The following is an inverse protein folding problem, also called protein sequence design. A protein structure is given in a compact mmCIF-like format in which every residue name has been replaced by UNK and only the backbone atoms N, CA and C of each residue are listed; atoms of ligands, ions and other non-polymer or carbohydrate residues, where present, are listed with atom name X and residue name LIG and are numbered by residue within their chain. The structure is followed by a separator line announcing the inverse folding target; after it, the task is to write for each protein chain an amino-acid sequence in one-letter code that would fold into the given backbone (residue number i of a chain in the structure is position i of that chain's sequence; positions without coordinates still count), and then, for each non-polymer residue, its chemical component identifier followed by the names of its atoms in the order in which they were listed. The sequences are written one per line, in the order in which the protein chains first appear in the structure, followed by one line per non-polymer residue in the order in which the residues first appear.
data_IF_267219271431
#
_entry.id   IF_267219271431
#
_cell.length_a   1.000
_cell.length_b   1.000
_cell.length_c   1.000
_cell.angle_alpha   90.00
_cell.angle_beta   90.00
_cell.angle_gamma   90.00
#
_symmetry.space_group_name_H-M   'P 1'
#
loop_
_entity.id
_entity.type
_entity.pdbx_description
1 polymer ?
#
# COMPACT_ATOMS: atom_id res chain seq x y z
N UNK A 1 37.95 11.48 0.00
CA UNK A 1 36.80 12.75 0.11
C UNK A 1 35.50 11.99 -0.58
N UNK A 2 34.64 11.46 -0.31
CA UNK A 2 33.21 10.96 -0.32
C UNK A 2 32.04 11.85 -0.29
N UNK A 3 31.60 12.92 -1.16
CA UNK A 3 31.01 13.83 -0.96
C UNK A 3 29.61 13.08 -0.73
N UNK A 4 29.47 13.42 1.07
CA UNK A 4 27.80 12.82 1.52
C UNK A 4 27.05 13.94 1.02
N UNK A 5 26.00 13.83 0.06
CA UNK A 5 25.26 14.30 -0.10
C UNK A 5 23.97 14.25 0.40
N UNK A 6 23.90 14.91 1.49
CA UNK A 6 22.22 14.92 2.69
C UNK A 6 21.36 14.86 1.97
N UNK A 7 20.38 14.18 2.47
CA UNK A 7 19.49 13.85 1.40
C UNK A 7 18.51 14.41 2.72
N UNK A 8 17.82 15.61 2.60
CA UNK A 8 16.89 16.09 3.21
C UNK A 8 15.15 15.32 2.53
N UNK A 9 14.24 15.07 3.78
CA UNK A 9 13.56 14.79 3.02
C UNK A 9 12.19 15.72 3.00
N UNK A 10 11.25 15.95 2.70
CA UNK A 10 9.67 16.79 2.72
C UNK A 10 9.55 16.94 4.24
N UNK A 11 9.59 16.10 5.19
CA UNK A 11 9.58 15.86 6.43
C UNK A 11 10.48 16.53 7.08
N UNK A 12 11.87 17.42 6.66
CA UNK A 12 12.98 17.71 7.08
C UNK A 12 13.65 16.85 7.86
N UNK A 13 13.71 15.62 7.98
CA UNK A 13 14.52 14.68 9.23
C UNK A 13 15.47 14.17 8.06
N UNK A 14 16.93 14.31 8.73
CA UNK A 14 18.17 13.97 8.08
C UNK A 14 18.15 11.85 8.45
N UNK A 15 18.94 11.68 7.52
CA UNK A 15 19.59 10.22 7.71
C UNK A 15 20.71 9.77 8.25
N UNK A 16 21.03 9.96 9.25
CA UNK A 16 22.51 9.28 10.02
C UNK A 16 23.44 8.64 8.96
N UNK A 17 24.71 8.95 8.95
CA UNK A 17 25.62 8.21 7.77
C UNK A 17 25.88 6.64 8.34
N UNK A 18 25.59 6.07 9.78
CA UNK A 18 25.87 5.05 10.36
C UNK A 18 24.42 4.20 10.25
N UNK A 19 23.65 4.66 9.55
CA UNK A 19 22.36 3.89 8.58
C UNK A 19 23.07 3.21 7.74
N UNK A 20 23.69 4.04 6.77
CA UNK A 20 24.53 3.55 5.25
C UNK A 20 25.06 2.80 5.35
N UNK A 21 26.44 2.75 6.24
CA UNK A 21 27.41 2.07 6.38
C UNK A 21 27.16 0.74 7.13
N UNK A 22 25.85 0.59 7.90
CA UNK A 22 25.46 -0.65 8.77
C UNK A 22 24.15 -1.04 7.29
N UNK A 23 23.51 -0.27 6.70
CA UNK A 23 23.05 -0.91 5.72
C UNK A 23 24.07 -1.85 4.48
N UNK A 24 25.08 -1.25 4.09
CA UNK A 24 25.97 -1.65 2.98
C UNK A 24 26.52 -3.06 3.97
N UNK A 25 27.03 -2.85 5.20
CA UNK A 25 27.52 -4.36 6.15
C UNK A 25 26.21 -5.39 5.57
N UNK A 26 25.54 -5.09 5.78
CA UNK A 26 23.79 -6.13 5.42
C UNK A 26 24.15 -6.29 3.66
N UNK A 27 24.43 -5.37 2.96
CA UNK A 27 24.18 -5.64 1.65
C UNK A 27 25.28 -6.57 0.67
N UNK A 28 26.58 -6.06 1.01
CA UNK A 28 27.87 -6.32 0.97
C UNK A 28 28.63 -7.37 1.31
N UNK A 29 28.63 -8.74 0.49
CA UNK A 29 29.41 -9.80 0.72
C UNK A 29 29.41 -10.80 2.27
N UNK A 30 29.17 -9.96 3.20
CA UNK A 30 29.26 -10.99 4.23
C UNK A 30 27.58 -11.09 5.26
N UNK A 31 26.52 -10.67 4.75
CA UNK A 31 25.59 -10.93 5.57
C UNK A 31 25.42 -11.09 6.86
N UNK A 32 26.55 -10.15 7.86
CA UNK A 32 26.64 -10.25 9.12
C UNK A 32 25.54 -10.36 9.79
N UNK A 33 24.27 -9.58 9.38
CA UNK A 33 23.31 -9.14 9.98
C UNK A 33 22.14 -9.75 9.28
N UNK A 34 20.98 -9.90 10.24
CA UNK A 34 19.74 -10.17 9.44
C UNK A 34 18.68 -9.94 9.42
N UNK A 35 18.81 -9.17 10.39
CA UNK A 35 17.96 -7.16 10.79
C UNK A 35 18.59 -6.27 11.39
N UNK A 36 18.02 -5.15 10.66
CA UNK A 36 18.28 -4.09 11.15
C UNK A 36 17.02 -3.30 11.61
N UNK A 37 16.78 -2.26 12.76
CA UNK A 37 15.76 -2.13 13.17
C UNK A 37 16.47 -0.21 13.43
N UNK A 38 15.72 0.80 12.53
CA UNK A 38 15.96 2.35 12.85
C UNK A 38 14.77 2.88 13.47
N UNK A 39 15.13 4.36 14.41
CA UNK A 39 14.23 4.56 15.04
C UNK A 39 14.58 6.06 14.18
N UNK A 40 13.57 7.04 14.45
CA UNK A 40 13.68 8.59 14.59
C UNK A 40 13.84 8.71 15.93
N UNK A 41 14.69 9.94 16.55
CA UNK A 41 15.15 10.45 17.63
C UNK A 41 15.10 11.98 17.07
N UNK A 42 14.33 13.05 17.37
CA UNK A 42 14.55 14.22 17.78
C UNK A 42 13.90 14.87 16.21
N UNK A 43 14.74 14.34 15.05
CA UNK A 43 14.65 14.84 14.10
C UNK A 43 16.02 13.74 13.07
N UNK A 44 16.66 12.64 13.28
CA UNK A 44 17.41 11.97 12.66
C UNK A 44 17.11 10.32 12.88
N UNK A 45 17.69 10.10 11.50
CA UNK A 45 17.21 8.44 11.43
C UNK A 45 18.84 7.83 12.36
N UNK A 46 17.80 6.81 13.43
CA UNK A 46 19.44 6.32 13.99
C UNK A 46 19.32 4.59 13.73
N UNK A 47 20.49 4.07 14.14
CA UNK A 47 20.44 2.71 14.22
C UNK A 47 19.78 2.36 15.68
N UNK A 48 18.91 1.61 15.93
CA UNK A 48 18.97 1.57 17.63
C UNK A 48 19.49 0.09 17.67
N UNK A 49 19.21 -0.91 16.44
CA UNK A 49 19.57 -2.53 16.88
C UNK A 49 20.05 -3.07 15.54
N UNK A 50 21.46 -3.85 15.17
CA UNK A 50 21.53 -4.49 14.33
C UNK A 50 21.92 -5.73 15.07
N UNK A 51 21.41 -7.00 14.18
CA UNK A 51 21.04 -8.31 14.94
C UNK A 51 21.74 -9.36 14.24
N UNK A 52 22.86 -9.97 14.37
CA UNK A 52 23.50 -11.28 13.78
C UNK A 52 23.24 -12.35 13.33
N UNK A 53 23.57 -12.86 12.38
CA UNK A 53 23.00 -14.33 12.44
C UNK A 53 23.80 -15.33 13.51
N UNK A 54 24.64 -14.76 14.29
CA UNK A 54 25.75 -15.36 15.16
C UNK A 54 24.67 -15.56 16.38
N UNK A 55 23.99 -13.72 17.00
CA UNK A 55 22.97 -13.74 17.94
C UNK A 55 21.67 -14.85 18.02
N UNK A 56 21.71 -15.20 16.75
CA UNK A 56 20.67 -15.75 16.55
C UNK A 56 20.47 -17.42 16.73
N UNK A 57 21.81 -18.15 16.81
CA UNK A 57 21.75 -19.46 17.10
C UNK A 57 21.41 -20.41 15.90
N UNK A 58 21.11 -19.85 14.58
CA UNK A 58 20.56 -20.60 13.72
C UNK A 58 21.67 -21.09 13.10
N UNK A 59 21.48 -22.64 13.74
CA UNK A 59 22.68 -23.66 12.48
C UNK A 59 21.82 -25.16 11.67
N UNK A 60 20.83 -24.04 10.85
CA UNK A 60 19.82 -25.37 10.02
C UNK A 60 20.57 -24.87 8.58
N UNK A 61 20.47 -25.76 7.92
CA UNK A 61 20.74 -25.94 6.48
C UNK A 61 19.39 -25.31 5.89
N UNK A 62 18.07 -25.68 6.61
CA UNK A 62 16.73 -25.23 6.29
C UNK A 62 16.54 -23.39 6.12
N UNK A 63 16.78 -23.36 4.81
CA UNK A 63 16.38 -22.32 4.34
C UNK A 63 15.08 -21.12 4.70
N UNK A 64 13.93 -21.74 4.80
CA UNK A 64 13.00 -21.61 5.34
C UNK A 64 12.04 -21.72 6.97
N UNK A 65 12.26 -22.46 7.06
CA UNK A 65 12.58 -23.10 8.54
C UNK A 65 13.77 -22.06 9.42
N UNK A 66 14.47 -21.20 8.93
CA UNK A 66 15.54 -20.53 9.72
C UNK A 66 15.01 -18.91 9.37
N UNK A 67 14.07 -18.69 8.07
CA UNK A 67 13.99 -17.29 8.30
C UNK A 67 12.41 -17.12 8.58
N UNK A 68 11.52 -18.03 8.74
CA UNK A 68 10.52 -18.22 9.76
C UNK A 68 10.67 -17.85 11.24
N UNK A 69 11.66 -18.58 11.78
CA UNK A 69 12.20 -18.45 13.17
C UNK A 69 12.86 -17.07 13.23
N UNK A 70 13.43 -17.15 12.40
CA UNK A 70 14.42 -15.38 12.80
C UNK A 70 13.04 -14.38 12.40
N UNK A 71 12.39 -13.87 11.64
CA UNK A 71 11.24 -13.60 11.98
C UNK A 71 10.16 -13.10 12.95
N UNK A 72 9.87 -14.43 13.67
CA UNK A 72 9.62 -14.83 14.83
C UNK A 72 10.13 -14.32 15.98
N UNK A 73 11.38 -14.41 16.30
CA UNK A 73 12.47 -13.72 17.25
C UNK A 73 12.32 -12.18 16.79
N UNK A 74 12.58 -11.62 15.59
CA UNK A 74 12.22 -10.06 15.23
C UNK A 74 10.85 -9.78 15.55
N UNK A 75 9.76 -10.58 15.70
CA UNK A 75 8.48 -9.79 16.19
C UNK A 75 8.38 -9.68 16.93
N UNK A 76 8.92 -10.28 18.15
CA UNK A 76 9.53 -10.67 19.65
C UNK A 76 9.79 -9.60 20.19
N UNK A 77 11.17 -9.31 19.44
CA UNK A 77 11.99 -8.25 19.40
C UNK A 77 11.56 -6.72 19.39
N UNK A 78 10.68 -6.56 18.07
CA UNK A 78 9.54 -5.46 18.12
C UNK A 78 9.02 -5.40 19.24
N UNK A 79 8.28 -6.24 19.15
CA UNK A 79 7.07 -6.73 20.46
C UNK A 79 7.33 -5.60 21.89
N UNK A 80 8.54 -6.25 22.13
CA UNK A 80 9.13 -5.97 23.41
C UNK A 80 10.15 -4.32 23.49
N UNK A 81 10.38 -3.92 22.44
CA UNK A 81 11.16 -2.94 22.46
C UNK A 81 9.95 -1.90 22.18
N UNK A 82 8.38 -1.88 21.76
CA UNK A 82 7.50 -1.04 20.85
C UNK A 82 6.20 -0.81 22.36
N UNK A 83 6.75 -1.49 23.32
CA UNK A 83 6.12 -1.73 24.83
C UNK A 83 4.65 -0.78 24.65
N UNK A 84 3.58 -1.75 23.78
CA UNK A 84 2.31 -1.87 23.57
C UNK A 84 1.95 -0.86 21.87
N UNK A 85 2.62 -1.36 21.29
CA UNK A 85 2.48 -0.42 19.93
C UNK A 85 2.16 1.22 20.34
N UNK A 86 2.84 1.80 20.76
CA UNK A 86 3.08 3.13 21.38
C UNK A 86 4.04 3.83 20.24
N UNK A 87 4.95 3.44 19.86
CA UNK A 87 6.10 3.63 19.21
C UNK A 87 6.85 3.85 17.63
N UNK A 88 6.86 4.26 16.83
CA UNK A 88 7.34 3.54 15.14
C UNK A 88 8.04 3.13 14.53
N UNK A 89 8.88 2.49 13.64
CA UNK A 89 10.02 2.44 13.42
C UNK A 89 10.13 1.41 12.47
N UNK A 90 11.40 1.73 11.35
CA UNK A 90 11.82 0.89 10.20
C UNK A 90 12.32 -0.17 10.95
N UNK A 91 12.09 -0.88 9.90
CA UNK A 91 13.26 -2.36 9.87
C UNK A 91 13.43 -3.00 8.26
N UNK A 92 15.09 -2.85 8.54
CA UNK A 92 14.93 -4.23 7.39
C UNK A 92 15.61 -5.40 7.52
N UNK A 93 15.07 -6.18 6.70
CA UNK A 93 15.14 -7.75 7.54
C UNK A 93 15.98 -8.52 5.78
N UNK A 94 17.16 -9.24 5.94
CA UNK A 94 17.24 -9.93 4.89
C UNK A 94 16.72 -11.44 4.84
N UNK A 95 15.50 -11.54 4.34
CA UNK A 95 14.38 -12.50 3.87
C UNK A 95 15.47 -13.54 2.82
N UNK A 96 15.83 -15.06 3.46
CA UNK A 96 16.34 -15.77 2.37
C UNK A 96 15.44 -16.97 2.28
N UNK A 97 15.24 -17.16 0.92
CA UNK A 97 13.76 -18.05 0.68
C UNK A 97 14.52 -18.98 -0.89
N UNK A 98 13.49 -20.26 -0.99
CA UNK A 98 14.00 -21.04 -1.93
C UNK A 98 13.31 -21.23 -2.78
N UNK A 99 12.99 -20.53 -3.87
CA UNK A 99 12.22 -21.03 -4.86
C UNK A 99 11.98 -21.90 -5.83
N UNK A 100 11.05 -22.87 -5.68
CA UNK A 100 11.64 -24.40 -6.09
C UNK A 100 10.38 -24.27 -7.58
N UNK A 101 11.03 -24.14 -8.91
CA UNK A 101 10.16 -23.76 -9.82
C UNK A 101 9.86 -25.73 -10.80
N UNK A 102 8.36 -25.88 -10.53
CA UNK A 102 8.52 -26.89 -11.55
C UNK A 102 9.26 -27.24 -12.77
N UNK A 103 10.31 -27.86 -12.98
CA UNK A 103 10.98 -28.00 -13.74
C UNK A 103 12.98 -27.36 -13.81
N UNK A 104 12.80 -26.62 -13.03
CA UNK A 104 14.05 -25.86 -12.71
C UNK A 104 14.56 -26.17 -11.22
N UNK A 105 14.76 -26.90 -11.35
CA UNK A 105 15.56 -26.79 -9.35
C UNK A 105 14.84 -26.07 -7.94
N UNK A 106 15.71 -26.18 -6.89
CA UNK A 106 15.78 -25.26 -5.56
C UNK A 106 16.70 -24.11 -6.15
N UNK A 107 16.36 -22.84 -6.26
CA UNK A 107 17.31 -21.89 -6.21
C UNK A 107 17.37 -21.17 -5.03
N UNK A 108 18.26 -20.88 -4.19
CA UNK A 108 18.25 -19.85 -3.29
C UNK A 108 18.39 -18.49 -3.68
N UNK A 109 17.83 -17.50 -2.85
CA UNK A 109 17.29 -16.12 -3.57
C UNK A 109 17.13 -15.84 -1.94
N UNK A 110 18.38 -14.31 -2.03
CA UNK A 110 17.93 -13.49 -1.18
C UNK A 110 17.54 -12.02 -1.05
N UNK A 111 16.29 -11.60 -0.46
CA UNK A 111 15.62 -9.91 -0.97
C UNK A 111 15.84 -9.48 0.23
N UNK A 112 15.96 -8.44 0.37
CA UNK A 112 15.96 -7.42 1.53
C UNK A 112 14.78 -6.91 1.42
N UNK A 113 14.06 -7.08 2.48
CA UNK A 113 12.46 -6.08 2.62
C UNK A 113 12.56 -5.45 3.94
N UNK A 114 12.48 -4.18 3.41
CA UNK A 114 12.17 -3.24 4.12
C UNK A 114 10.64 -2.96 4.70
N UNK A 115 10.60 -2.81 6.29
CA UNK A 115 9.33 -2.81 6.89
C UNK A 115 9.44 -2.07 7.47
N UNK A 116 7.70 -0.63 7.31
CA UNK A 116 7.63 0.58 8.07
C UNK A 116 6.81 0.17 8.96
N UNK A 117 7.22 -0.19 10.93
CA UNK A 117 6.07 -0.15 11.11
C UNK A 117 5.87 0.60 11.89
N UNK A 118 3.77 1.43 11.99
CA UNK A 118 3.61 1.99 12.30
C UNK A 118 2.22 1.34 12.90
N UNK A 119 2.56 1.36 14.28
CA UNK A 119 1.52 0.69 14.77
C UNK A 119 0.72 1.52 15.67
N UNK A 120 -1.04 1.03 15.50
CA UNK A 120 -2.24 1.72 15.54
C UNK A 120 -2.27 3.10 16.81
N UNK A 121 -1.55 2.67 17.84
CA UNK A 121 -1.68 3.62 19.29
C UNK A 121 -0.40 4.69 19.15
N UNK A 122 0.35 4.66 17.82
CA UNK A 122 1.65 5.59 18.08
C UNK A 122 0.96 6.52 17.72
N UNK A 123 1.23 8.09 18.29
CA UNK A 123 0.96 9.09 17.99
C UNK A 123 1.09 9.66 16.25
N UNK A 124 -0.12 10.68 16.51
CA UNK A 124 -0.76 10.63 15.00
C UNK A 124 0.69 11.45 14.53
N UNK A 125 1.67 12.15 15.21
CA UNK A 125 2.35 12.97 14.88
C UNK A 125 3.76 12.00 14.51
N UNK A 126 4.01 10.90 15.02
CA UNK A 126 4.84 10.45 14.81
C UNK A 126 4.79 9.23 13.50
N UNK A 127 3.38 8.94 13.63
CA UNK A 127 3.53 8.53 11.96
C UNK A 127 3.38 9.65 10.68
N UNK A 128 3.31 10.77 11.12
CA UNK A 128 3.27 11.32 9.72
C UNK A 128 4.61 11.59 9.84
N UNK A 129 5.54 11.59 10.73
CA UNK A 129 7.15 11.80 10.67
C UNK A 129 7.51 10.37 9.89
N UNK A 130 7.09 9.22 10.09
CA UNK A 130 7.58 7.66 9.75
C UNK A 130 7.09 7.92 8.10
N UNK A 131 5.91 8.38 8.07
CA UNK A 131 4.88 8.09 6.64
C UNK A 131 6.12 9.23 5.49
N UNK A 132 6.10 10.37 5.96
CA UNK A 132 7.38 11.50 5.56
C UNK A 132 8.68 11.51 5.18
N UNK A 133 8.97 10.47 6.04
CA UNK A 133 10.44 10.54 6.31
C UNK A 133 11.09 8.62 5.64
N UNK A 134 10.03 8.15 5.13
CA UNK A 134 10.22 7.24 4.53
C UNK A 134 10.97 7.01 2.79
N UNK A 135 11.11 8.37 1.95
CA UNK A 135 11.45 8.57 1.19
C UNK A 135 12.85 8.65 0.94
N UNK A 136 13.14 9.56 2.15
CA UNK A 136 14.27 9.46 3.05
C UNK A 136 15.63 8.70 2.71
N UNK A 137 14.89 7.64 3.69
CA UNK A 137 15.96 6.39 4.21
C UNK A 137 15.99 5.33 3.17
N UNK A 138 14.72 5.47 2.09
CA UNK A 138 15.02 4.52 1.03
C UNK A 138 15.78 5.11 -0.19
N UNK A 139 15.77 6.42 -0.24
CA UNK A 139 16.94 7.15 -1.14
C UNK A 139 18.45 6.56 -0.63
N UNK A 140 18.34 6.70 0.62
CA UNK A 140 19.97 6.38 1.78
C UNK A 140 20.12 5.13 1.23
N UNK A 141 19.32 4.16 1.62
CA UNK A 141 19.53 2.55 1.33
C UNK A 141 19.77 2.06 0.07
N UNK A 142 19.45 2.66 -1.34
CA UNK A 142 19.37 2.37 -2.81
C UNK A 142 17.64 1.80 -2.78
N UNK A 143 17.31 1.78 -4.17
CA UNK A 143 16.15 1.67 -4.70
C UNK A 143 15.71 0.25 -5.67
N UNK A 144 17.16 -0.23 -5.63
CA UNK A 144 17.41 -1.35 -6.76
C UNK A 144 16.80 -2.96 -6.28
N UNK A 145 17.37 -2.78 -4.67
CA UNK A 145 17.17 -4.09 -4.36
C UNK A 145 16.01 -4.43 -3.08
N UNK A 146 15.00 -3.26 -2.52
CA UNK A 146 14.28 -3.49 -1.59
C UNK A 146 12.76 -4.17 -1.83
N UNK A 147 12.48 -5.10 -1.73
CA UNK A 147 11.17 -5.31 -1.58
C UNK A 147 10.43 -4.32 -0.56
N UNK A 148 9.51 -3.26 -1.18
CA UNK A 148 8.51 -2.35 0.07
C UNK A 148 7.40 -3.47 0.69
N UNK A 149 7.61 -3.58 1.89
CA UNK A 149 6.20 -3.77 2.95
C UNK A 149 5.89 -2.23 3.16
N UNK A 150 4.63 -1.63 2.86
CA UNK A 150 4.50 -0.78 3.75
C UNK A 150 2.95 -1.69 4.01
N UNK A 151 2.84 -1.71 5.27
CA UNK A 151 1.58 -2.74 5.92
C UNK A 151 0.92 -1.83 6.12
N UNK A 152 -0.04 -0.66 5.61
CA UNK A 152 -1.79 -0.77 6.17
C UNK A 152 -1.83 -2.27 6.42
N UNK A 153 -2.04 -2.90 7.68
CA UNK A 153 -2.15 -4.43 8.38
C UNK A 153 -4.11 -4.40 7.66
N UNK A 154 -4.17 -3.68 6.78
CA UNK A 154 -5.68 -3.37 5.98
C UNK A 154 -5.33 -5.11 5.41
N UNK A 155 -6.22 -6.31 5.49
CA UNK A 155 -6.09 -7.19 4.27
C UNK A 155 -7.15 -6.73 3.12
N UNK A 156 -7.32 -7.51 2.05
CA UNK A 156 -8.03 -7.42 1.33
C UNK A 156 -9.01 -8.71 1.26
N UNK A 157 -9.94 -8.37 1.26
CA UNK A 157 -11.21 -9.92 1.62
C UNK A 157 -10.87 -9.86 -0.05
N UNK A 158 -11.00 -11.76 -0.31
CA UNK A 158 -11.44 -12.26 -1.24
C UNK A 158 -12.33 -12.11 -1.86
N UNK A 159 -13.74 -11.52 -1.29
CA UNK A 159 -14.82 -11.39 -2.18
C UNK A 159 -14.78 -10.24 -2.80
N UNK A 160 -14.00 -9.23 -2.29
CA UNK A 160 -13.73 -8.08 -3.44
C UNK A 160 -13.06 -8.19 -4.90
N UNK A 161 -11.96 -9.19 -5.00
CA UNK A 161 -11.49 -9.97 -5.67
C UNK A 161 -12.32 -10.38 -6.98
N UNK A 162 -13.45 -11.05 -6.54
CA UNK A 162 -14.65 -12.17 -6.98
C UNK A 162 -15.98 -11.16 -7.37
N UNK A 163 -15.78 -10.15 -6.44
CA UNK A 163 -16.98 -9.06 -7.04
C UNK A 163 -16.57 -8.08 -8.17
N UNK A 164 -15.10 -7.78 -7.85
CA UNK A 164 -14.41 -7.17 -9.15
C UNK A 164 -14.26 -8.04 -10.44
N UNK A 165 -14.03 -8.98 -10.76
CA UNK A 165 -13.74 -9.99 -11.74
C UNK A 165 -15.13 -10.04 -12.47
N UNK A 166 -16.41 -10.19 -11.66
CA UNK A 166 -17.59 -10.26 -12.09
C UNK A 166 -18.13 -8.91 -12.67
N UNK A 167 -17.75 -7.96 -11.84
CA UNK A 167 -17.49 -6.56 -13.11
C UNK A 167 -16.78 -6.15 -13.78
N UNK A 168 -15.40 -6.59 -14.28
CA UNK A 168 -14.72 -6.92 -15.28
C UNK A 168 -15.19 -7.46 -16.30
N UNK A 169 -15.18 -8.23 -15.94
CA UNK A 169 -15.65 -9.92 -16.99
C UNK A 169 -16.86 -10.10 -17.98
N UNK A 170 -17.49 -10.22 -16.49
CA UNK A 170 -18.81 -10.68 -17.06
C UNK A 170 -19.85 -9.35 -16.80
N UNK A 171 -19.69 -8.05 -16.86
CA UNK A 171 -19.86 -6.56 -16.83
C UNK A 171 -21.89 -7.19 -15.96
N UNK A 172 -21.78 -7.92 -14.96
CA UNK A 172 -22.87 -8.29 -14.11
C UNK A 172 -23.00 -7.48 -13.28
N UNK A 173 -22.47 -6.48 -12.54
CA UNK A 173 -22.13 -5.49 -11.82
C UNK A 173 -22.15 -4.14 -12.03
N UNK A 174 -23.21 -2.93 -11.90
CA UNK A 174 -22.56 -1.66 -12.97
C UNK A 174 -22.10 -0.81 -11.65
N UNK A 175 -21.96 -1.27 -10.63
CA UNK A 175 -20.94 -0.64 -9.42
C UNK A 175 -21.10 -1.63 -8.44
N UNK A 176 -19.60 -1.22 -7.37
CA UNK A 176 -19.16 -1.96 -6.28
C UNK A 176 -18.53 -1.24 -5.36
N UNK A 177 -19.50 -0.91 -4.12
CA UNK A 177 -18.69 0.03 -3.13
C UNK A 177 -18.09 -0.51 -2.02
N UNK A 178 -16.77 -0.04 -1.68
CA UNK A 178 -15.85 -0.94 -0.63
C UNK A 178 -16.07 -0.30 0.27
N UNK A 179 -15.56 -1.12 1.67
CA UNK A 179 -15.23 0.33 2.95
C UNK A 179 -14.18 -0.72 3.82
N UNK A 180 -13.38 -0.21 4.61
CA UNK A 180 -12.39 -0.86 5.33
C UNK A 180 -13.78 -0.91 6.55
N UNK A 181 -13.06 -2.47 7.41
CA UNK A 181 -14.19 -2.51 8.26
C UNK A 181 -14.13 -1.65 9.09
N UNK A 182 -14.79 -1.71 10.66
CA UNK A 182 -14.92 -1.32 11.82
C UNK A 182 -13.47 -1.30 12.39
N UNK A 183 -12.85 -2.41 12.37
CA UNK A 183 -11.43 -2.84 12.66
C UNK A 183 -10.19 -2.42 12.42
N UNK A 184 -10.36 -1.84 11.05
CA UNK A 184 -9.12 -1.17 10.59
C UNK A 184 -7.96 -2.34 9.88
N UNK A 185 -9.14 -3.84 9.96
CA UNK A 185 -8.22 -4.85 9.56
C UNK A 185 -8.70 -5.47 8.41
N UNK A 186 -9.14 -5.03 7.49
CA UNK A 186 -9.53 -5.71 6.04
C UNK A 186 -10.22 -4.72 5.02
N UNK A 187 -10.45 -4.59 4.17
CA UNK A 187 -11.33 -3.92 3.04
C UNK A 187 -12.55 -4.91 2.56
N UNK A 188 -13.33 -5.16 2.79
CA UNK A 188 -14.70 -5.80 2.47
C UNK A 188 -15.84 -5.39 1.22
N UNK A 189 -16.31 -5.46 0.75
CA UNK A 189 -17.59 -5.46 -0.07
C UNK A 189 -18.99 -4.98 0.91
N UNK A 190 -19.10 -3.49 0.91
CA UNK A 190 -20.41 -2.97 1.66
C UNK A 190 -21.21 -3.16 0.19
N UNK A 191 -21.36 -2.76 -0.89
CA UNK A 191 -22.83 -3.05 -1.75
C UNK A 191 -22.19 -3.29 -3.29
N UNK A 192 -22.75 -4.03 -3.45
CA UNK A 192 -22.64 -4.53 -4.95
C UNK A 192 -23.86 -4.04 -5.45
N UNK A 193 -24.26 -3.32 -6.62
CA UNK A 193 -25.20 -2.82 -7.48
C UNK A 193 -25.27 -3.89 -8.78
N UNK A 194 -26.17 -4.17 -9.06
CA UNK A 194 -27.14 -4.92 -9.87
C UNK A 194 -26.66 -4.66 -11.80
N UNK A 195 -26.75 -4.98 -12.69
CA UNK A 195 -26.82 -4.95 -13.81
C UNK A 195 -28.19 -4.09 -14.58
N UNK A 196 -27.21 -3.11 -15.05
CA UNK A 196 -27.97 -1.67 -15.71
C UNK A 196 -28.68 -0.74 -14.42
N UNK A 197 -28.02 -0.43 -13.49
CA UNK A 197 -28.45 0.29 -12.31
C UNK A 197 -27.53 1.79 -12.85
N UNK A 198 -28.69 2.86 -13.11
CA UNK A 198 -28.42 3.73 -13.37
C UNK A 198 -27.36 4.66 -12.19
N UNK A 199 -26.84 5.90 -12.44
CA UNK A 199 -25.32 6.14 -11.78
C UNK A 199 -26.22 6.83 -10.55
N UNK A 200 -27.34 7.81 -10.85
CA UNK A 200 -28.21 8.33 -10.14
C UNK A 200 -28.45 7.39 -8.55
N UNK A 201 -28.61 5.90 -8.73
CA UNK A 201 -28.53 5.00 -7.66
C UNK A 201 -27.30 4.85 -7.13
N UNK A 202 -26.02 4.79 -7.77
CA UNK A 202 -24.97 4.84 -7.45
C UNK A 202 -24.62 6.04 -6.44
N UNK A 203 -25.10 7.15 -6.61
CA UNK A 203 -24.67 8.28 -6.01
C UNK A 203 -26.05 8.17 -4.90
N UNK A 204 -27.15 7.90 -4.95
CA UNK A 204 -27.73 7.59 -3.58
C UNK A 204 -27.12 6.87 -2.59
N UNK A 205 -26.69 5.75 -3.30
CA UNK A 205 -26.37 4.41 -2.52
C UNK A 205 -24.84 5.19 -1.80
N UNK A 206 -24.10 5.51 -2.28
CA UNK A 206 -22.63 6.67 -1.76
C UNK A 206 -23.36 7.45 -0.65
N UNK A 207 -24.17 8.32 -0.86
CA UNK A 207 -24.83 9.45 0.52
C UNK A 207 -25.33 8.25 1.04
N UNK A 208 -26.10 7.56 1.11
CA UNK A 208 -26.95 6.90 2.36
C UNK A 208 -25.97 5.86 3.13
N UNK A 209 -25.08 5.42 2.10
CA UNK A 209 -23.78 5.01 2.86
C UNK A 209 -22.59 5.89 3.56
N UNK A 210 -22.58 7.35 3.30
CA UNK A 210 -21.80 8.24 3.63
C UNK A 210 -22.48 8.93 5.30
N UNK A 211 -23.72 8.85 5.26
CA UNK A 211 -24.74 8.96 6.40
C UNK A 211 -23.74 9.13 7.74
N UNK A 212 -23.49 10.76 8.31
CA UNK A 212 -22.74 11.35 8.95
C UNK A 212 -21.40 12.13 9.15
N UNK A 213 -21.15 12.33 7.21
CA UNK A 213 -19.86 13.06 6.80
C UNK A 213 -18.70 12.74 7.03
N UNK A 214 -18.18 11.34 7.70
CA UNK A 214 -17.30 11.14 8.33
C UNK A 214 -16.75 10.41 7.74
N UNK A 215 -17.03 9.34 6.58
CA UNK A 215 -16.98 8.10 6.40
C UNK A 215 -16.12 8.20 4.81
N UNK A 216 -14.58 7.59 5.11
CA UNK A 216 -14.40 7.18 3.33
C UNK A 216 -14.50 6.23 3.07
N UNK A 217 -15.02 5.64 1.54
CA UNK A 217 -15.44 4.70 0.49
C UNK A 217 -14.98 4.52 -0.87
N UNK A 218 -14.33 3.29 -1.07
CA UNK A 218 -14.02 3.54 -2.25
C UNK A 218 -15.51 2.59 -3.19
N UNK A 219 -15.35 2.57 -4.26
CA UNK A 219 -16.12 2.37 -6.05
C UNK A 219 -15.42 1.87 -6.87
N UNK A 220 -16.09 0.97 -7.34
CA UNK A 220 -15.40 0.46 -8.67
C UNK A 220 -16.68 0.90 -9.57
N UNK A 221 -16.86 1.62 -10.30
CA UNK A 221 -17.92 1.86 -11.35
C UNK A 221 -18.10 1.69 -12.99
N UNK A 222 -18.61 0.58 -13.11
CA UNK A 222 -18.72 0.37 -14.90
C UNK A 222 -19.41 1.67 -15.50
N UNK A 223 -18.84 2.58 -16.45
CA UNK A 223 -19.13 3.72 -17.01
C UNK A 223 -19.10 3.17 -18.52
N UNK A 224 -20.52 3.07 -19.20
CA UNK A 224 -20.34 3.03 -20.83
C UNK A 224 -20.50 4.21 -21.44
N UNK A 225 -19.54 4.36 -21.91
CA UNK A 225 -18.96 5.29 -23.14
C UNK A 225 -19.37 5.03 -24.65
N UNK A 226 -20.08 6.51 -25.00
CA UNK A 226 -20.61 6.23 -26.35
C UNK A 226 -18.82 6.99 -27.21
N UNK A 227 -17.95 6.37 -27.44
CA UNK A 227 -17.07 6.79 -28.52
C UNK A 227 -17.39 6.87 -29.91
N UNK A 228 -17.62 8.47 -30.15
CA UNK A 228 -17.75 8.77 -31.46
C UNK A 228 -16.25 8.37 -32.49
N UNK A 229 -15.79 7.72 -32.81
CA UNK A 229 -14.10 7.77 -33.64
C UNK A 229 -14.68 8.50 -34.51
N UNK A 230 -13.44 9.69 -35.07
CA UNK A 230 -13.84 10.13 -36.29
C UNK A 230 -13.54 9.39 -37.59
N UNK A 231 -14.84 9.20 -37.86
CA UNK A 231 -14.84 8.78 -39.89
C UNK A 231 -15.49 7.00 -39.65
N UNK A 232 -16.51 6.91 -38.67
CA UNK A 232 -17.31 5.66 -39.06
C UNK A 232 -18.73 6.14 -38.00
N UNK A 233 -19.61 6.28 -39.24
CA UNK A 233 -21.14 6.69 -38.42
C UNK A 233 -21.91 5.85 -37.50
N UNK A 234 -21.01 4.84 -36.54
CA UNK A 234 -21.75 4.54 -35.74
C UNK A 234 -20.52 4.63 -34.22
N UNK A 235 -21.73 5.36 -33.42
CA UNK A 235 -21.12 5.28 -32.24
C UNK A 235 -20.48 3.45 -31.58
N UNK A 236 -19.48 3.69 -30.77
CA UNK A 236 -19.26 2.69 -30.56
C UNK A 236 -19.32 2.61 -28.88
N UNK A 237 -20.29 1.41 -28.34
CA UNK A 237 -20.31 1.85 -27.14
C UNK A 237 -19.27 1.28 -26.25
N UNK A 238 -17.82 1.48 -25.31
CA UNK A 238 -17.55 1.08 -24.65
C UNK A 238 -17.17 1.12 -23.48
N UNK A 239 -17.08 -0.49 -22.63
CA UNK A 239 -17.36 0.16 -21.21
C UNK A 239 -15.92 0.49 -20.45
N UNK A 240 -15.88 1.13 -19.49
CA UNK A 240 -14.34 1.39 -18.89
C UNK A 240 -15.21 1.72 -17.26
N UNK A 241 -14.14 0.49 -16.54
CA UNK A 241 -14.49 0.49 -15.54
C UNK A 241 -13.73 1.99 -14.36
N UNK A 242 -14.33 2.50 -13.77
CA UNK A 242 -13.06 3.65 -13.32
C UNK A 242 -13.10 3.17 -11.66
N UNK A 243 -12.41 3.79 -11.09
CA UNK A 243 -11.84 3.61 -9.52
C UNK A 243 -11.90 5.02 -8.88
N UNK A 244 -13.54 5.15 -7.91
CA UNK A 244 -13.40 6.43 -7.36
C UNK A 244 -13.01 6.32 -6.20
N UNK A 245 -12.40 6.98 -5.41
CA UNK A 245 -11.80 7.19 -3.92
C UNK A 245 -12.86 8.41 -3.48
N UNK A 246 -13.95 8.05 -2.66
CA UNK A 246 -14.57 9.14 -2.00
C UNK A 246 -13.86 9.40 -0.60
N UNK A 247 -13.37 10.34 -0.21
CA UNK A 247 -12.52 10.99 1.32
C UNK A 247 -13.34 11.96 1.59
N UNK A 248 -14.03 12.58 2.22
CA UNK A 248 -14.68 14.06 2.50
C UNK A 248 -13.85 14.40 3.95
N UNK A 249 -13.65 15.76 3.74
CA UNK A 249 -12.76 16.35 4.39
C UNK A 249 -13.31 16.33 5.75
N UNK A 250 -14.35 16.23 6.35
CA UNK A 250 -14.73 16.29 7.28
C UNK A 250 -15.23 14.95 8.17
N UNK A 251 -14.53 13.83 7.39
CA UNK A 251 -14.02 12.69 8.16
C UNK A 251 -12.82 12.88 8.58
N UNK A 252 -12.52 11.65 10.14
CA UNK A 252 -11.22 11.93 10.73
C UNK A 252 -9.91 11.34 10.00
N UNK A 253 -9.05 12.23 10.50
CA UNK A 253 -7.60 12.61 9.50
C UNK A 253 -7.26 11.34 9.55
N UNK A 254 -6.89 10.37 10.84
CA UNK A 254 -6.57 8.87 10.64
C UNK A 254 -7.38 7.81 9.91
N UNK A 255 -8.47 8.38 9.82
CA UNK A 255 -9.50 7.27 8.40
C UNK A 255 -8.67 7.94 7.16
N UNK A 256 -8.89 9.04 6.66
CA UNK A 256 -8.37 9.47 5.81
C UNK A 256 -7.40 9.18 5.43
N UNK A 257 -6.29 9.00 6.32
CA UNK A 257 -5.09 7.96 6.37
C UNK A 257 -5.00 6.77 6.00
N UNK A 258 -5.71 6.23 6.52
CA UNK A 258 -5.77 5.03 5.97
C UNK A 258 -6.41 4.52 5.17
N UNK A 259 -7.44 5.42 4.10
CA UNK A 259 -7.96 4.73 3.25
C UNK A 259 -6.48 5.86 1.92
N UNK A 260 -5.92 6.80 2.09
CA UNK A 260 -5.19 7.06 1.33
C UNK A 260 -3.79 6.26 0.87
N UNK A 261 -3.94 5.48 2.34
CA UNK A 261 -2.62 4.29 2.27
C UNK A 261 -3.30 2.92 1.76
N UNK A 262 -4.25 2.46 1.98
CA UNK A 262 -4.85 1.24 1.66
C UNK A 262 -4.94 1.37 -0.31
N UNK A 263 -5.40 2.60 -0.58
CA UNK A 263 -5.63 2.43 -2.42
C UNK A 263 -4.80 1.52 -2.89
N UNK A 264 -3.26 1.92 -2.89
CA UNK A 264 -2.08 0.98 -3.40
C UNK A 264 -2.82 -0.68 -3.10
N UNK A 265 -3.07 -0.68 -1.98
CA UNK A 265 -2.78 -2.14 -2.04
C UNK A 265 -3.95 -2.65 -2.57
N UNK A 266 -5.12 -2.05 -2.78
CA UNK A 266 -6.46 -2.32 -3.04
C UNK A 266 -6.13 -2.65 -4.64
N UNK A 267 -5.45 -1.18 -5.31
CA UNK A 267 -5.41 -1.09 -6.57
C UNK A 267 -4.76 -2.46 -7.43
N UNK A 268 -3.42 -2.49 -6.74
CA UNK A 268 -2.43 -4.03 -6.83
C UNK A 268 -3.34 -4.79 -6.77
N UNK A 269 -3.82 -5.29 -5.95
CA UNK A 269 -4.86 -6.54 -6.05
C UNK A 269 -6.00 -6.84 -6.78
N UNK A 270 -6.86 -5.47 -7.10
CA UNK A 270 -7.57 -5.56 -8.16
C UNK A 270 -7.21 -5.95 -9.72
N UNK A 271 -5.72 -5.40 -9.96
CA UNK A 271 -5.41 -4.77 -11.15
C UNK A 271 -6.04 -3.70 -12.11
N UNK A 272 -6.52 -2.79 -10.98
CA UNK A 272 -6.39 -1.73 -11.57
C UNK A 272 -4.97 -0.24 -11.72
N UNK A 273 -4.23 -1.21 -11.54
CA UNK A 273 -3.42 -0.48 -12.01
C UNK A 273 -3.15 0.68 -13.38
N UNK A 274 -3.95 0.33 -14.40
CA UNK A 274 -3.91 0.79 -15.11
C UNK A 274 -5.16 1.96 -15.62
N UNK A 275 -6.28 1.79 -14.79
CA UNK A 275 -7.35 2.20 -14.26
C UNK A 275 -7.33 3.39 -13.84
N UNK A 276 -8.37 4.20 -14.56
CA UNK A 276 -8.53 5.79 -13.97
C UNK A 276 -9.11 6.40 -12.77
N UNK A 277 -8.32 7.05 -11.99
CA UNK A 277 -8.50 6.66 -10.78
C UNK A 277 -9.16 8.51 -10.49
N UNK A 278 -10.29 8.66 -10.04
CA UNK A 278 -11.06 9.34 -9.58
C UNK A 278 -11.39 9.89 -8.14
N UNK A 279 -10.61 10.95 -7.32
CA UNK A 279 -10.67 11.44 -5.97
C UNK A 279 -11.84 12.42 -5.88
N UNK A 280 -12.59 12.04 -5.39
CA UNK A 280 -13.51 13.04 -4.73
C UNK A 280 -13.53 13.18 -3.46
N UNK A 281 -13.40 14.63 -2.67
CA UNK A 281 -14.08 15.35 -1.48
C UNK A 281 -15.36 15.34 -1.86
N UNK A 282 -15.87 15.71 -2.38
CA UNK A 282 -17.75 15.93 -2.19
C UNK A 282 -18.38 15.45 -3.04
N UNK A 283 -19.54 15.11 -2.77
CA UNK A 283 -20.79 14.18 -4.19
C UNK A 283 -21.02 14.84 -5.34
N UNK A 284 -20.42 16.28 -5.15
CA UNK A 284 -20.56 16.63 -6.36
C UNK A 284 -19.69 16.65 -7.39
N UNK A 285 -18.60 16.47 -6.83
CA UNK A 285 -17.18 15.94 -7.89
C UNK A 285 -17.65 14.58 -8.32
N UNK A 286 -18.84 14.20 -8.10
CA UNK A 286 -18.97 12.58 -8.89
C UNK A 286 -19.78 12.73 -9.99
N UNK A 287 -20.13 14.11 -10.57
CA UNK A 287 -20.97 14.64 -11.08
C UNK A 287 -20.49 13.33 -12.70
N UNK A 288 -21.84 13.07 -13.28
CA UNK A 288 -21.60 11.97 -14.19
C UNK A 288 -21.16 12.65 -15.56
N UNK A 289 -21.53 13.88 -16.15
CA UNK A 289 -21.14 14.16 -17.32
C UNK A 289 -19.65 14.32 -17.14
N UNK A 290 -18.70 15.22 -15.65
CA UNK A 290 -17.39 15.43 -15.93
C UNK A 290 -16.84 14.60 -15.51
N UNK A 291 -16.81 12.96 -15.19
CA UNK A 291 -16.61 11.99 -15.14
C UNK A 291 -16.67 11.22 -16.85
N UNK A 292 -17.43 11.39 -17.78
CA UNK A 292 -18.10 10.93 -18.90
C UNK A 292 -16.78 11.95 -19.72
N UNK A 293 -16.60 13.34 -19.54
CA UNK A 293 -15.77 13.90 -20.18
C UNK A 293 -14.50 13.65 -20.17
N UNK A 294 -13.91 13.58 -18.33
CA UNK A 294 -12.76 13.34 -18.79
C UNK A 294 -12.05 11.50 -19.07
N UNK A 295 -13.18 10.78 -18.98
CA UNK A 295 -12.82 9.48 -19.72
C UNK A 295 -12.85 9.25 -21.50
N UNK A 296 -13.29 10.26 -22.19
CA UNK A 296 -13.19 10.15 -23.44
C UNK A 296 -12.10 11.12 -23.48
N UNK A 297 -11.15 11.89 -22.73
CA UNK A 297 -10.44 12.61 -22.82
C UNK A 297 -9.04 11.96 -22.65
N UNK A 298 -8.66 11.01 -21.57
CA UNK A 298 -7.80 10.11 -21.25
C UNK A 298 -7.87 8.93 -22.34
N UNK A 299 -8.57 8.51 -23.13
CA UNK A 299 -8.77 7.74 -24.58
C UNK A 299 -8.10 7.99 -25.46
N UNK A 300 -8.04 9.66 -25.64
CA UNK A 300 -6.84 9.97 -26.94
C UNK A 300 -5.72 10.34 -27.32
N UNK A 301 -5.17 9.76 -25.80
CA UNK A 301 -3.81 10.24 -25.43
C UNK A 301 -2.99 8.46 -25.71
#
# INVERSE_FOLDING_TARGET
MVCLKRFQSTSGVMVNPDVQSTFQKLSEGKKEFRYIIFKIEEREVVVEAAVSQEELGLTGDDYDDSSKAAFEKFVADIKKRTDGFTDCRYAVFDFKFTCSRVGAGTSKMDKIVFLQLCPDGASIKKKMVYASSASAIKASLGTGKILQFQASGVKIDPSCKNAYDMLHNKHQHSYIIFKIDKNDTAIVVEKVGDKGAPYSEFIEEMRKAVDGGKECRYAAVDVEVQVQRQGTEGGSKLNKVIFVQYCPDEAPVRRRMLYASSVRALKATLGLESLMQVQASDLSDLDEKAIKHELVSSQRT
#
